data_IF_608181471469
#
_entry.id   IF_608181471469
#
_cell.length_a   1.000
_cell.length_b   1.000
_cell.length_c   1.000
_cell.angle_alpha   90.00
_cell.angle_beta   90.00
_cell.angle_gamma   90.00
#
_symmetry.space_group_name_H-M   'P 1'
#
loop_
_entity.id
_entity.type
_entity.pdbx_description
1 polymer ?
#
# COMPACT_ATOMS: atom_id res chain seq x y z
N UNK A 1 -11.78 16.44 15.46
CA UNK A 1 -11.81 14.70 15.16
C UNK A 1 -12.65 13.83 16.15
N UNK A 2 -13.36 12.70 15.44
CA UNK A 2 -14.24 11.65 16.13
C UNK A 2 -13.68 10.26 16.18
N UNK A 3 -13.33 9.94 16.89
CA UNK A 3 -12.93 8.39 16.88
C UNK A 3 -14.40 7.44 16.74
N UNK A 4 -14.41 6.57 16.36
CA UNK A 4 -15.98 5.71 15.98
C UNK A 4 -15.41 4.53 15.87
N UNK A 5 -16.07 2.96 16.67
CA UNK A 5 -15.87 2.02 16.35
C UNK A 5 -16.72 0.76 15.89
N UNK A 6 -18.31 1.59 15.87
CA UNK A 6 -18.81 0.80 14.86
C UNK A 6 -19.70 1.77 13.34
N UNK A 7 -20.06 0.43 12.60
CA UNK A 7 -20.39 0.87 11.28
C UNK A 7 -22.17 1.63 11.66
N UNK A 8 -22.68 1.73 12.36
CA UNK A 8 -23.46 2.37 13.17
C UNK A 8 -22.97 3.96 13.08
N UNK A 9 -22.06 4.02 14.52
CA UNK A 9 -21.84 5.27 14.70
C UNK A 9 -21.08 6.07 13.55
N UNK A 10 -20.18 5.21 12.76
CA UNK A 10 -19.63 6.00 11.88
C UNK A 10 -20.63 6.58 10.22
N UNK A 11 -21.80 5.77 10.19
CA UNK A 11 -23.02 6.25 9.25
C UNK A 11 -23.42 7.56 9.95
N UNK A 12 -23.82 7.16 11.43
CA UNK A 12 -24.85 8.19 11.67
C UNK A 12 -23.71 9.76 11.97
N UNK A 13 -21.84 9.66 12.12
CA UNK A 13 -20.86 10.73 12.03
C UNK A 13 -21.72 11.18 10.62
N UNK A 14 -21.34 10.31 9.66
CA UNK A 14 -21.16 10.64 8.34
C UNK A 14 -22.15 11.37 7.29
N UNK A 15 -23.36 11.05 8.42
CA UNK A 15 -24.48 11.60 7.30
C UNK A 15 -25.05 13.25 7.18
N UNK A 16 -24.48 13.98 8.04
CA UNK A 16 -24.44 15.25 7.58
C UNK A 16 -23.63 16.03 6.34
N UNK A 17 -22.59 14.81 5.99
CA UNK A 17 -21.73 15.56 5.34
C UNK A 17 -22.19 14.61 3.52
N UNK A 18 -21.52 15.01 2.46
CA UNK A 18 -22.29 14.75 1.11
C UNK A 18 -20.91 14.25 0.74
N UNK A 19 -19.59 14.55 0.90
CA UNK A 19 -18.31 14.37 0.32
C UNK A 19 -17.36 13.24 0.70
N UNK A 20 -17.04 12.40 1.48
CA UNK A 20 -16.34 11.93 2.22
C UNK A 20 -15.21 11.65 1.24
N UNK A 21 -13.51 11.88 1.72
CA UNK A 21 -12.51 11.75 1.62
C UNK A 21 -12.02 10.12 2.60
N UNK A 22 -11.64 9.04 1.80
CA UNK A 22 -11.42 7.99 2.56
C UNK A 22 -9.56 7.75 2.71
N UNK A 23 -8.76 7.88 3.72
CA UNK A 23 -7.41 6.64 4.06
C UNK A 23 -7.76 5.78 4.55
N UNK A 24 -7.72 4.76 3.76
CA UNK A 24 -7.71 3.37 4.48
C UNK A 24 -5.76 3.08 5.05
N UNK A 25 -5.66 2.55 6.46
CA UNK A 25 -4.83 2.76 6.80
C UNK A 25 -5.05 1.05 7.88
N UNK A 26 -3.40 0.79 8.30
CA UNK A 26 -3.59 -0.57 9.65
C UNK A 26 -2.99 0.10 10.55
N UNK A 27 -2.96 1.27 10.92
CA UNK A 27 -2.29 2.15 12.02
C UNK A 27 -0.73 2.20 12.29
N UNK A 28 -0.50 2.70 13.39
CA UNK A 28 1.05 2.65 13.63
C UNK A 28 1.04 3.26 12.50
N UNK A 29 0.68 4.87 12.43
CA UNK A 29 0.98 6.19 11.51
C UNK A 29 2.66 6.63 11.34
N UNK A 30 2.83 7.63 10.32
CA UNK A 30 4.20 7.51 9.85
C UNK A 30 3.98 8.98 9.14
N UNK A 31 4.85 9.75 8.58
CA UNK A 31 4.92 11.26 8.14
C UNK A 31 4.52 10.53 6.33
N UNK A 32 4.26 9.42 6.00
CA UNK A 32 3.56 9.09 4.63
C UNK A 32 2.36 8.95 4.76
N UNK A 33 1.85 8.26 6.18
CA UNK A 33 0.23 8.92 6.33
C UNK A 33 -0.17 9.64 6.44
N UNK A 34 0.71 10.43 7.00
CA UNK A 34 0.15 11.98 7.55
C UNK A 34 -0.08 12.94 5.83
N UNK A 35 0.65 12.15 4.64
CA UNK A 35 0.92 12.89 3.23
C UNK A 35 -0.63 12.64 2.87
N UNK A 36 -0.78 11.13 3.12
CA UNK A 36 -2.62 10.79 2.43
C UNK A 36 -3.58 11.64 3.13
N UNK A 37 -3.47 12.24 4.22
CA UNK A 37 -5.00 12.50 5.17
C UNK A 37 -4.84 13.94 4.58
N UNK A 38 -3.81 14.70 4.30
CA UNK A 38 -3.42 16.23 4.11
C UNK A 38 -3.80 15.98 2.08
N UNK A 39 -3.40 14.84 1.58
CA UNK A 39 -4.27 14.92 0.39
C UNK A 39 -5.32 14.57 0.25
N UNK A 40 -6.02 13.91 1.09
CA UNK A 40 -7.49 13.68 1.30
C UNK A 40 -8.07 15.14 1.62
N UNK A 41 -7.62 16.00 2.86
CA UNK A 41 -8.53 17.56 2.83
C UNK A 41 -8.84 18.03 1.86
N UNK A 42 -8.65 18.03 0.45
CA UNK A 42 -9.05 19.17 -0.69
C UNK A 42 -10.13 18.10 -1.08
N UNK A 43 -10.70 16.99 -1.12
CA UNK A 43 -11.02 16.42 -2.20
C UNK A 43 -13.08 15.91 -1.47
N UNK A 44 -12.47 16.36 -0.40
CA UNK A 44 -14.52 16.25 0.31
C UNK A 44 -14.56 17.19 1.17
N UNK A 45 -16.09 17.14 1.92
CA UNK A 45 -16.44 18.00 2.95
C UNK A 45 -16.01 17.13 4.27
N UNK A 46 -15.39 15.90 4.33
CA UNK A 46 -14.84 15.00 5.45
C UNK A 46 -13.77 13.97 5.24
N UNK A 47 -12.74 14.13 5.83
CA UNK A 47 -11.88 13.25 6.22
C UNK A 47 -11.79 12.23 6.91
N UNK A 48 -11.97 11.19 6.35
CA UNK A 48 -11.90 9.68 7.30
C UNK A 48 -10.71 8.91 7.25
N UNK A 49 -10.67 8.49 8.16
CA UNK A 49 -8.52 7.73 8.32
C UNK A 49 -9.96 6.50 9.07
N UNK A 50 -9.44 5.77 8.14
CA UNK A 50 -9.47 4.03 8.74
C UNK A 50 -8.33 3.72 9.18
N UNK A 51 -8.15 2.75 10.85
CA UNK A 51 -7.26 2.18 11.35
C UNK A 51 -7.70 0.51 11.42
N UNK A 52 -7.25 0.12 11.05
CA UNK A 52 -7.77 -1.47 10.98
C UNK A 52 -6.59 -2.90 10.68
N UNK A 53 -6.20 -3.23 11.31
CA UNK A 53 -5.31 -4.45 11.10
C UNK A 53 -6.03 -5.71 10.18
N UNK A 54 -6.34 -5.84 9.01
CA UNK A 54 -6.75 -6.65 8.78
C UNK A 54 -6.42 -8.23 8.39
N UNK A 55 -6.55 -9.01 9.18
CA UNK A 55 -6.34 -10.49 9.17
C UNK A 55 -5.95 -11.09 7.91
N UNK A 56 -7.17 -10.83 7.09
CA UNK A 56 -7.51 -11.70 5.58
C UNK A 56 -5.98 -11.32 4.51
N UNK A 57 -5.57 -10.65 4.97
CA UNK A 57 -4.44 -10.30 4.24
C UNK A 57 -3.18 -10.54 4.97
N UNK A 58 -3.25 -11.29 5.77
CA UNK A 58 -1.48 -11.72 6.49
C UNK A 58 -1.93 -13.30 6.46
N UNK A 59 -0.83 -14.10 5.99
CA UNK A 59 -0.44 -14.92 5.44
C UNK A 59 -0.01 -16.06 7.07
N UNK A 60 -0.50 -16.92 7.58
CA UNK A 60 0.18 -17.81 8.95
C UNK A 60 1.38 -17.30 9.58
N UNK A 61 2.36 -16.99 8.61
CA UNK A 61 3.34 -16.88 9.30
C UNK A 61 3.89 -15.72 9.21
N UNK A 62 3.23 -14.51 8.57
CA UNK A 62 3.31 -13.15 9.20
C UNK A 62 3.53 -13.11 10.03
N UNK A 63 3.30 -11.39 10.41
CA UNK A 63 3.68 -10.65 11.53
C UNK A 63 1.76 -9.82 11.81
N UNK A 64 0.80 -10.38 11.91
CA UNK A 64 -0.50 -10.73 12.50
C UNK A 64 -0.02 -10.31 13.51
N UNK A 65 0.25 -11.43 14.45
CA UNK A 65 0.07 -11.07 16.11
C UNK A 65 0.94 -10.18 17.30
N UNK A 66 2.35 -9.86 15.74
CA UNK A 66 3.66 -8.61 16.27
C UNK A 66 3.09 -7.07 15.91
N UNK A 67 2.04 -6.88 14.55
CA UNK A 67 1.62 -5.70 14.13
C UNK A 67 1.68 -4.65 14.80
N UNK A 68 1.90 -3.61 15.12
CA UNK A 68 1.98 -2.41 16.28
C UNK A 68 1.33 -1.68 16.02
N UNK A 69 0.33 -1.66 16.79
CA UNK A 69 -1.31 -1.26 17.17
C UNK A 69 -1.19 0.21 18.44
N UNK A 70 -0.83 1.14 18.05
CA UNK A 70 -0.84 2.05 18.19
C UNK A 70 -1.93 3.46 18.40
N UNK A 71 -3.35 3.01 18.54
CA UNK A 71 -4.54 4.19 18.09
C UNK A 71 -4.22 5.11 18.96
N UNK A 72 -3.98 5.77 20.39
CA UNK A 72 -3.91 5.80 20.80
C UNK A 72 -2.93 7.76 20.05
N UNK A 73 -2.13 7.10 20.13
CA UNK A 73 -0.68 8.06 19.60
C UNK A 73 -0.89 8.29 17.66
N UNK A 74 -1.82 7.11 17.07
CA UNK A 74 -2.43 7.62 15.64
C UNK A 74 -3.39 8.40 15.86
N UNK A 75 -4.25 8.83 16.60
CA UNK A 75 -5.44 9.49 16.46
C UNK A 75 -4.72 10.73 16.99
N UNK A 76 -3.76 11.01 17.72
CA UNK A 76 -3.28 12.01 18.05
C UNK A 76 -2.28 12.85 16.82
N UNK A 77 -1.48 12.12 16.08
CA UNK A 77 -1.02 12.87 14.83
C UNK A 77 -2.10 13.07 13.83
N UNK A 78 -3.44 12.03 13.55
CA UNK A 78 -4.41 12.22 12.69
C UNK A 78 -5.39 13.57 13.03
N UNK A 79 -5.51 13.68 14.32
CA UNK A 79 -5.90 14.83 14.72
C UNK A 79 -5.36 16.09 14.55
N UNK A 80 -3.98 16.48 14.82
CA UNK A 80 -2.87 17.25 14.21
C UNK A 80 -3.05 17.58 13.20
N UNK A 81 -3.39 16.60 11.94
CA UNK A 81 -3.37 16.78 10.58
C UNK A 81 -4.60 17.64 10.18
N UNK A 82 -5.89 17.41 11.23
CA UNK A 82 -6.63 17.78 10.77
C UNK A 82 -7.60 16.72 10.11
N UNK A 83 -7.68 15.74 10.83
CA UNK A 83 -8.49 14.67 10.27
C UNK A 83 -9.73 14.61 11.22
N UNK A 84 -11.02 14.25 10.27
CA UNK A 84 -12.18 14.96 10.71
C UNK A 84 -12.83 13.82 11.50
N UNK A 85 -12.60 12.40 10.98
CA UNK A 85 -13.21 10.76 11.53
C UNK A 85 -11.99 10.16 11.36
N UNK A 86 -11.92 9.11 12.95
CA UNK A 86 -11.33 8.20 13.27
C UNK A 86 -12.20 6.84 12.73
N UNK A 87 -11.89 5.99 11.89
CA UNK A 87 -12.95 4.92 11.95
C UNK A 87 -12.16 3.79 12.38
N UNK A 88 -11.75 3.13 13.65
CA UNK A 88 -11.16 1.85 14.32
C UNK A 88 -12.04 0.92 14.59
N UNK A 89 -12.76 -0.29 13.37
CA UNK A 89 -13.61 -0.95 14.21
C UNK A 89 -12.54 -2.40 14.83
N UNK A 90 -13.29 -3.12 15.35
CA UNK A 90 -12.91 -4.24 16.35
C UNK A 90 -13.00 -5.36 14.93
N UNK A 91 -12.48 -6.33 15.17
CA UNK A 91 -12.44 -7.45 14.26
C UNK A 91 -13.62 -7.78 14.12
N UNK A 92 -14.50 -8.16 15.32
CA UNK A 92 -15.93 -8.63 15.48
C UNK A 92 -17.05 -7.52 14.66
N UNK A 93 -16.43 -6.27 14.66
CA UNK A 93 -17.43 -5.39 14.31
C UNK A 93 -17.36 -5.47 12.39
N UNK A 94 -16.30 -5.53 11.73
CA UNK A 94 -15.70 -6.02 10.51
C UNK A 94 -16.54 -7.03 10.15
N UNK A 95 -16.03 -7.97 11.02
CA UNK A 95 -16.30 -9.37 10.70
C UNK A 95 -17.24 -10.47 11.82
N UNK A 96 -17.91 -9.98 12.00
CA UNK A 96 -19.25 -10.78 13.19
C UNK A 96 -19.36 -12.01 12.61
N UNK A 97 -18.58 -12.83 11.83
CA UNK A 97 -18.55 -14.59 11.74
C UNK A 97 -17.66 -14.60 10.18
N UNK A 98 -17.52 -15.53 9.98
CA UNK A 98 -15.97 -15.76 9.26
C UNK A 98 -16.16 -15.21 7.81
N UNK A 99 -14.98 -14.37 7.13
CA UNK A 99 -15.60 -13.48 5.51
C UNK A 99 -15.60 -14.79 4.63
N UNK A 100 -16.85 -15.09 4.27
CA UNK A 100 -16.89 -16.15 3.16
C UNK A 100 -17.33 -15.42 2.27
N UNK A 101 -18.00 -14.26 1.69
CA UNK A 101 -17.59 -13.74 0.75
C UNK A 101 -16.22 -13.09 0.26
N UNK A 102 -15.21 -12.84 -0.46
CA UNK A 102 -14.42 -11.95 -0.62
C UNK A 102 -14.25 -11.71 -2.38
N UNK A 103 -13.45 -10.50 -2.46
CA UNK A 103 -13.39 -10.49 -3.69
C UNK A 103 -11.96 -10.77 -4.39
N UNK A 104 -11.85 -11.56 -5.55
CA UNK A 104 -10.91 -12.43 -5.93
C UNK A 104 -10.07 -11.30 -7.26
N UNK A 105 -9.59 -10.63 -6.92
CA UNK A 105 -8.95 -10.19 -7.98
C UNK A 105 -8.18 -10.77 -9.48
N UNK A 106 -7.37 -10.72 -10.44
CA UNK A 106 -7.46 -11.53 -11.87
C UNK A 106 -6.15 -11.93 -11.42
N UNK A 107 -5.79 -13.04 -11.85
CA UNK A 107 -4.52 -14.01 -11.49
C UNK A 107 -3.47 -13.27 -12.07
N UNK A 108 -3.51 -12.67 -13.25
CA UNK A 108 -2.49 -12.23 -14.31
C UNK A 108 -1.84 -10.88 -12.81
N UNK A 109 -2.13 -10.23 -12.55
CA UNK A 109 -2.48 -9.28 -11.35
C UNK A 109 -1.59 -9.95 -10.00
N UNK A 110 -2.84 -10.33 -9.66
CA UNK A 110 -3.09 -10.70 -8.38
C UNK A 110 -1.53 -12.00 -7.54
N UNK A 111 -1.41 -13.00 -8.87
CA UNK A 111 -0.56 -13.96 -8.53
C UNK A 111 1.10 -13.90 -8.96
N UNK A 112 1.49 -12.57 -9.34
CA UNK A 112 2.93 -12.24 -9.83
C UNK A 112 3.22 -10.99 -8.73
N UNK A 113 4.58 -11.00 -8.51
CA UNK A 113 5.37 -9.91 -8.02
C UNK A 113 5.02 -10.49 -6.36
N UNK A 114 4.68 -9.47 -5.74
CA UNK A 114 3.98 -9.54 -4.10
C UNK A 114 2.96 -10.50 -3.72
N UNK A 115 2.13 -10.93 -5.03
CA UNK A 115 0.89 -11.49 -4.83
C UNK A 115 1.89 -13.24 -4.75
N UNK A 116 2.84 -13.94 -5.47
CA UNK A 116 3.65 -14.87 -5.79
C UNK A 116 4.17 -15.08 -4.22
N UNK A 117 4.84 -14.05 -3.56
CA UNK A 117 5.58 -14.34 -1.77
C UNK A 117 4.33 -14.32 -1.46
N UNK A 118 3.07 -13.61 -1.57
CA UNK A 118 2.48 -13.76 -0.27
C UNK A 118 0.47 -14.32 -0.60
N UNK A 119 0.64 -15.41 -1.10
CA UNK A 119 -0.54 -16.50 -1.96
C UNK A 119 -1.66 -15.62 -1.09
N UNK A 120 -2.86 -15.38 -2.11
CA UNK A 120 -4.39 -14.60 -1.10
C UNK A 120 -3.77 -12.81 -0.92
N UNK A 121 -2.80 -12.44 -0.75
CA UNK A 121 -2.52 -11.30 0.24
C UNK A 121 -3.66 -10.35 -0.47
N UNK A 122 -3.78 -10.05 -2.11
CA UNK A 122 -4.61 -9.19 -2.62
C UNK A 122 -6.13 -9.73 -2.65
N UNK A 123 -6.73 -10.71 -2.63
CA UNK A 123 -7.89 -11.01 -2.08
C UNK A 123 -8.16 -10.76 -0.88
N UNK A 124 -7.33 -10.61 -0.07
CA UNK A 124 -7.79 -10.09 1.19
C UNK A 124 -7.58 -8.47 1.46
N UNK A 125 -7.04 -8.02 1.14
CA UNK A 125 -6.62 -6.14 0.41
C UNK A 125 -8.43 -6.25 -0.22
N UNK A 126 -8.58 -6.58 -1.46
CA UNK A 126 -9.28 -6.53 -1.89
C UNK A 126 -11.09 -6.35 -1.35
N UNK A 127 -11.02 -7.55 -0.47
CA UNK A 127 -12.03 -7.92 0.58
C UNK A 127 -12.08 -6.84 1.33
N UNK A 128 -11.23 -6.57 2.13
CA UNK A 128 -11.40 -5.68 3.33
C UNK A 128 -11.93 -3.78 2.70
N UNK A 129 -10.83 -3.50 1.47
CA UNK A 129 -11.36 -2.30 1.15
C UNK A 129 -12.48 -2.12 0.16
N UNK A 130 -13.18 -3.17 -0.26
CA UNK A 130 -14.75 -3.13 -0.97
C UNK A 130 -15.34 -3.24 -0.22
N UNK A 131 -15.19 -3.42 1.68
CA UNK A 131 -15.90 -3.48 2.80
C UNK A 131 -16.22 -1.80 3.55
N UNK A 132 -14.56 -1.93 3.24
CA UNK A 132 -14.47 -0.27 3.85
C UNK A 132 -14.96 1.15 3.19
N UNK A 133 -15.16 0.91 1.80
CA UNK A 133 -15.86 1.70 0.87
C UNK A 133 -17.73 1.50 1.44
N UNK A 134 -17.74 0.37 1.27
CA UNK A 134 -19.17 0.22 1.86
C UNK A 134 -19.73 0.65 3.01
N UNK A 135 -18.90 0.67 3.97
CA UNK A 135 -18.79 1.40 5.11
C UNK A 135 -18.83 3.01 5.09
N UNK A 136 -18.01 3.65 4.56
CA UNK A 136 -17.82 5.15 4.49
C UNK A 136 -18.36 5.71 3.43
N UNK A 137 -18.42 5.23 2.24
CA UNK A 137 -18.69 6.20 1.17
C UNK A 137 -20.16 5.39 0.44
N UNK A 138 -20.60 4.39 0.41
CA UNK A 138 -21.76 4.51 0.15
C UNK A 138 -23.03 5.34 0.58
N UNK A 139 -23.44 5.95 1.82
CA UNK A 139 -24.23 6.62 1.63
C UNK A 139 -24.00 8.76 1.12
N UNK A 140 -22.63 8.13 0.65
CA UNK A 140 -22.25 9.57 -0.17
C UNK A 140 -23.16 10.27 -0.93
N UNK A 141 -23.04 11.52 -1.28
CA UNK A 141 -24.33 12.04 -2.12
C UNK A 141 -23.64 12.73 -2.88
N UNK A 142 -22.18 13.34 -2.68
CA UNK A 142 -21.14 13.86 -3.74
C UNK A 142 -20.11 12.69 -4.24
N UNK A 143 -19.03 13.41 -4.62
CA UNK A 143 -18.03 12.90 -4.86
C UNK A 143 -17.78 11.84 -3.77
N UNK A 144 -16.91 10.94 -4.39
CA UNK A 144 -16.18 9.43 -3.35
C UNK A 144 -14.64 9.70 -3.51
N UNK A 145 -13.75 10.09 -2.28
CA UNK A 145 -12.24 9.35 -2.88
C UNK A 145 -11.71 8.68 -1.97
N UNK A 146 -10.87 7.81 -2.08
CA UNK A 146 -10.01 7.16 -1.42
C UNK A 146 -8.53 7.29 -1.70
N UNK A 147 -7.92 7.52 -0.59
CA UNK A 147 -6.57 8.09 -0.97
C UNK A 147 -5.55 6.72 -0.73
N UNK A 148 -4.33 6.30 -1.63
CA UNK A 148 -3.65 5.14 -1.52
C UNK A 148 -2.09 5.89 -1.56
N UNK A 149 -0.90 5.55 -1.15
CA UNK A 149 0.30 5.80 -1.00
C UNK A 149 0.84 5.03 -2.60
N UNK A 150 1.67 5.33 -3.20
CA UNK A 150 2.30 4.91 -4.89
C UNK A 150 3.51 3.69 -3.96
N UNK A 151 3.87 3.68 -2.69
CA UNK A 151 4.74 2.93 -2.30
C UNK A 151 4.24 1.20 -2.27
N UNK A 152 3.20 0.74 -2.03
CA UNK A 152 2.20 -0.07 -2.59
C UNK A 152 1.73 -0.37 -3.85
N UNK A 153 2.47 -0.43 -4.73
CA UNK A 153 2.50 0.24 -6.57
C UNK A 153 1.38 -1.33 -6.66
N UNK A 154 1.42 -2.57 -6.13
CA UNK A 154 0.93 -2.79 -6.98
C UNK A 154 -0.71 -3.01 -6.28
N UNK A 155 -0.14 -2.97 -5.11
CA UNK A 155 -1.90 -2.82 -4.61
C UNK A 155 -2.48 -1.80 -5.10
N UNK A 156 -2.26 -0.70 -5.33
CA UNK A 156 -2.89 0.56 -5.84
C UNK A 156 -3.51 0.12 -7.23
N UNK A 157 -2.66 -0.78 -7.90
CA UNK A 157 -2.63 -0.92 -9.12
C UNK A 157 -4.24 -2.17 -9.16
N UNK A 158 -3.81 -2.65 -8.27
CA UNK A 158 -5.33 -3.59 -7.82
C UNK A 158 -6.61 -3.12 -7.51
N UNK A 159 -6.45 -1.86 -6.70
CA UNK A 159 -7.82 -1.52 -6.03
C UNK A 159 -8.42 -0.57 -6.94
N UNK A 160 -7.04 -0.22 -8.61
CA UNK A 160 -7.91 0.98 -9.41
C UNK A 160 -8.69 0.28 -10.48
N UNK A 161 -7.98 -1.33 -10.29
CA UNK A 161 -8.48 -2.30 -11.46
C UNK A 161 -10.27 -2.69 -10.80
N UNK A 162 -10.18 -3.17 -9.50
CA UNK A 162 -11.28 -3.13 -8.94
C UNK A 162 -12.26 -2.11 -8.68
N UNK A 163 -11.97 -0.90 -8.58
CA UNK A 163 -13.05 0.05 -8.74
C UNK A 163 -13.90 0.18 -10.12
N UNK A 164 -12.57 -0.51 -11.49
CA UNK A 164 -13.11 0.01 -12.76
C UNK A 164 -14.08 -0.82 -12.93
N UNK A 165 -13.65 -2.17 -12.31
CA UNK A 165 -14.29 -3.48 -13.19
C UNK A 165 -15.74 -3.51 -12.13
N UNK A 166 -15.72 -3.39 -10.68
CA UNK A 166 -17.18 -3.47 -10.26
C UNK A 166 -17.87 -1.75 -10.31
N UNK A 167 -17.33 -0.73 -11.05
CA UNK A 167 -18.10 0.06 -11.58
C UNK A 167 -18.45 1.14 -10.15
N UNK A 168 -17.37 0.55 -9.62
CA UNK A 168 -17.21 1.71 -7.43
C UNK A 168 -17.59 3.17 -8.37
N UNK A 169 -18.12 4.02 -8.25
CA UNK A 169 -18.19 5.71 -8.44
C UNK A 169 -17.24 6.32 -7.03
N UNK A 170 -15.88 5.61 -7.08
CA UNK A 170 -14.89 6.04 -6.35
C UNK A 170 -13.53 6.38 -7.25
N UNK A 171 -13.35 8.09 -6.98
CA UNK A 171 -11.58 8.15 -7.52
C UNK A 171 -10.79 8.16 -6.64
N UNK A 172 -9.77 6.93 -7.35
CA UNK A 172 -8.22 6.99 -6.63
C UNK A 172 -7.58 7.66 -6.54
N UNK A 173 -7.34 8.38 -5.58
CA UNK A 173 -5.99 9.22 -5.95
C UNK A 173 -4.85 8.60 -4.92
N UNK A 174 -3.42 9.48 -5.58
CA UNK A 174 -2.36 8.25 -5.12
C UNK A 174 -1.23 9.45 -5.11
N UNK A 175 -0.83 9.02 -4.33
CA UNK A 175 0.40 10.09 -3.00
C UNK A 175 1.54 9.04 -3.20
N UNK A 176 2.70 10.25 -3.86
CA UNK A 176 4.32 9.15 -3.50
C UNK A 176 4.67 8.95 -2.68
N UNK A 177 5.50 7.68 -3.12
CA UNK A 177 6.13 7.27 -1.51
C UNK A 177 6.99 8.31 -0.70
N UNK A 178 6.42 8.28 0.37
CA UNK A 178 7.36 9.27 1.01
C UNK A 178 8.70 8.63 1.84
N UNK A 179 9.82 9.65 1.35
CA UNK A 179 10.98 8.96 2.26
C UNK A 179 11.82 9.89 3.26
N UNK A 180 12.57 9.39 4.14
CA UNK A 180 13.36 9.70 4.81
C UNK A 180 14.56 10.35 3.88
N UNK A 181 15.13 11.55 4.87
CA UNK A 181 16.16 11.96 4.26
C UNK A 181 17.42 11.08 3.27
N UNK A 182 17.59 10.30 3.62
CA UNK A 182 18.46 9.23 3.16
C UNK A 182 17.77 8.25 2.21
N UNK A 183 16.77 8.43 1.81
CA UNK A 183 16.36 7.78 0.87
C UNK A 183 15.46 6.51 1.21
N UNK A 184 15.40 6.16 2.29
CA UNK A 184 14.62 4.95 2.86
C UNK A 184 13.12 5.47 2.85
N UNK A 185 12.02 4.45 1.67
CA UNK A 185 10.77 4.45 2.31
C UNK A 185 9.98 4.24 3.64
N UNK A 186 9.49 4.79 3.79
CA UNK A 186 8.97 5.08 5.12
C UNK A 186 7.71 3.78 5.41
N UNK A 187 8.22 3.01 6.62
CA UNK A 187 7.06 2.08 6.94
C UNK A 187 6.79 1.94 8.05
N UNK A 188 5.89 1.47 8.55
CA UNK A 188 5.57 0.93 10.11
C UNK A 188 6.60 -0.03 10.34
N UNK A 189 6.56 -0.60 9.25
CA UNK A 189 7.86 -1.64 9.55
C UNK A 189 9.60 -1.73 9.93
N UNK A 190 9.49 0.00 9.25
CA UNK A 190 10.72 -0.08 9.76
C UNK A 190 11.62 0.41 10.79
N UNK A 191 10.26 0.54 11.62
CA UNK A 191 10.76 0.00 13.50
C UNK A 191 11.06 -0.74 14.09
N UNK A 192 11.25 -2.34 13.10
CA UNK A 192 11.90 -3.55 13.31
C UNK A 192 13.25 -3.33 13.44
N UNK A 193 13.43 -2.52 12.30
CA UNK A 193 14.73 -2.85 11.74
C UNK A 193 16.11 -1.83 12.97
N UNK A 194 16.87 -3.39 13.27
CA UNK A 194 17.84 -2.52 14.66
C UNK A 194 18.90 -1.62 13.70
N UNK A 195 19.26 -0.33 14.76
CA UNK A 195 20.46 0.31 14.20
C UNK A 195 21.03 0.26 12.74
N UNK A 196 22.04 -0.73 12.88
CA UNK A 196 22.73 -1.32 11.85
C UNK A 196 22.19 -1.77 10.49
N UNK A 197 20.49 -2.51 10.44
CA UNK A 197 19.67 -2.62 9.86
C UNK A 197 19.25 -1.24 9.04
N UNK A 198 18.64 -0.65 9.89
CA UNK A 198 18.51 0.68 9.61
C UNK A 198 19.00 1.82 8.52
N UNK A 199 20.51 1.55 8.89
CA UNK A 199 21.75 2.02 7.71
C UNK A 199 21.92 1.15 6.32
N UNK A 200 21.59 -0.10 6.40
CA UNK A 200 21.51 -0.95 5.99
C UNK A 200 20.54 -0.87 4.87
N UNK A 201 19.22 -0.51 5.14
CA UNK A 201 18.21 -0.76 4.37
C UNK A 201 17.75 0.28 3.61
N UNK A 202 19.11 1.46 3.40
CA UNK A 202 18.60 2.38 1.96
C UNK A 202 19.25 1.64 0.86
N UNK A 203 19.57 0.36 0.75
CA UNK A 203 20.50 0.01 -0.30
C UNK A 203 19.53 -0.99 -1.13
N UNK A 204 17.96 -1.44 -0.64
CA UNK A 204 17.20 -1.18 -1.47
C UNK A 204 16.62 -0.19 -2.56
N UNK A 205 16.97 0.83 -2.07
CA UNK A 205 16.26 1.82 -2.88
C UNK A 205 17.29 2.34 -3.77
N UNK A 206 18.79 2.44 -3.47
CA UNK A 206 19.75 2.11 -4.38
C UNK A 206 19.98 1.34 -5.60
N UNK A 207 19.48 -0.07 -5.26
CA UNK A 207 19.78 -0.75 -6.05
C UNK A 207 18.51 -0.91 -6.60
N UNK A 208 17.35 -0.32 -6.49
CA UNK A 208 16.36 -0.31 -7.58
C UNK A 208 16.91 0.85 -8.37
N UNK A 209 17.14 2.42 -8.25
CA UNK A 209 17.44 3.01 -8.78
C UNK A 209 18.56 2.86 -9.76
N UNK A 210 19.44 1.96 -9.19
CA UNK A 210 20.40 1.62 -10.49
C UNK A 210 19.89 0.65 -11.35
N UNK A 211 19.32 -0.24 -11.22
CA UNK A 211 18.76 -1.01 -12.24
C UNK A 211 17.36 -0.11 -12.70
N UNK A 212 17.26 0.53 -12.32
CA UNK A 212 16.23 1.76 -13.44
C UNK A 212 17.29 2.52 -14.63
N UNK A 213 18.17 2.62 -13.92
CA UNK A 213 19.32 3.25 -14.59
C UNK A 213 19.53 2.91 -15.94
N UNK A 214 20.27 1.25 -15.37
CA UNK A 214 20.81 0.11 -16.02
C UNK A 214 19.74 -0.28 -17.51
N UNK A 215 18.56 -0.30 -16.99
CA UNK A 215 17.11 -0.46 -17.82
C UNK A 215 16.77 0.58 -18.77
N UNK A 216 16.78 2.03 -18.35
CA UNK A 216 17.01 2.91 -19.13
C UNK A 216 17.75 3.27 -20.17
N UNK A 217 19.42 3.03 -19.65
CA UNK A 217 19.95 2.45 -21.01
C UNK A 217 19.96 1.39 -21.88
N UNK A 218 19.51 0.85 -21.69
CA UNK A 218 19.18 -0.42 -22.33
C UNK A 218 18.16 -0.42 -24.10
N UNK A 219 17.85 0.53 -23.46
CA UNK A 219 17.19 1.24 -24.77
C UNK A 219 15.86 0.02 -25.27
N UNK A 220 15.81 0.25 -26.57
CA UNK A 220 15.33 -0.73 -27.52
C UNK A 220 16.12 -2.89 -27.12
N UNK A 221 16.88 -2.09 -26.38
CA UNK A 221 17.58 -3.99 -26.31
C UNK A 221 17.75 -3.94 -24.52
N UNK A 222 16.16 -3.24 -24.00
CA UNK A 222 15.70 -3.77 -22.76
C UNK A 222 15.17 -5.22 -22.35
N UNK A 223 14.57 -5.10 -23.35
CA UNK A 223 13.94 -6.78 -23.46
C UNK A 223 14.77 -8.17 -23.42
N UNK A 224 15.95 -7.60 -24.01
CA UNK A 224 17.22 -9.17 -24.29
C UNK A 224 17.98 -8.88 -22.86
N UNK A 225 18.24 -7.45 -22.55
CA UNK A 225 19.32 -7.49 -21.13
C UNK A 225 18.42 -7.66 -20.06
N UNK A 226 16.92 -7.62 -19.67
CA UNK A 226 16.49 -7.42 -18.67
C UNK A 226 16.55 -8.34 -17.58
N UNK A 227 16.09 -9.58 -17.84
CA UNK A 227 16.88 -10.70 -17.45
C UNK A 227 18.30 -10.98 -16.15
N UNK A 228 19.71 -10.39 -17.06
CA UNK A 228 21.06 -10.28 -16.88
C UNK A 228 21.08 -9.17 -15.60
N UNK A 229 20.02 -7.65 -16.05
CA UNK A 229 20.00 -6.77 -15.13
C UNK A 229 19.26 -6.97 -14.01
N UNK A 230 18.38 -7.68 -13.78
CA UNK A 230 17.13 -8.17 -12.48
C UNK A 230 18.27 -8.67 -11.61
N UNK A 231 18.85 -9.98 -12.41
CA UNK A 231 19.87 -10.96 -11.88
C UNK A 231 21.17 -10.36 -10.88
N UNK A 232 21.26 -9.10 -11.96
CA UNK A 232 22.50 -8.62 -10.82
C UNK A 232 22.52 -7.78 -9.83
N UNK A 233 21.36 -7.04 -9.91
CA UNK A 233 20.64 -6.28 -8.80
C UNK A 233 19.97 -7.18 -7.62
N UNK A 234 19.76 -8.25 -7.87
CA UNK A 234 19.30 -9.51 -6.96
C UNK A 234 20.24 -9.87 -6.32
N UNK A 235 21.72 -10.61 -7.04
CA UNK A 235 22.98 -10.71 -6.27
C UNK A 235 23.92 -9.63 -5.94
N UNK A 236 23.86 -8.24 -6.17
CA UNK A 236 24.19 -7.49 -5.33
C UNK A 236 23.96 -6.84 -4.05
N UNK A 237 22.61 -7.21 -3.80
CA UNK A 237 21.99 -6.58 -3.12
C UNK A 237 22.03 -7.72 -1.79
N UNK A 238 21.74 -9.09 -2.73
CA UNK A 238 22.36 -10.46 -1.66
C UNK A 238 23.71 -10.64 -0.87
N UNK A 239 24.72 -9.80 -1.77
CA UNK A 239 25.93 -9.84 -1.03
C UNK A 239 26.28 -9.12 0.07
N UNK A 240 25.20 -8.34 0.03
CA UNK A 240 25.32 -7.13 1.34
C UNK A 240 24.80 -7.91 2.80
N UNK A 241 24.33 -9.11 2.32
CA UNK A 241 23.13 -9.62 3.56
C UNK A 241 22.21 -9.99 3.40
N UNK A 242 21.23 -8.95 2.75
CA UNK A 242 20.07 -9.49 2.26
C UNK A 242 19.43 -10.40 1.84
N UNK A 243 17.99 -11.10 2.09
CA UNK A 243 17.72 -11.82 0.94
C UNK A 243 16.63 -11.48 0.31
N UNK A 244 16.52 -11.33 -1.17
CA UNK A 244 15.78 -10.69 -1.79
C UNK A 244 14.66 -11.29 -2.46
N UNK A 245 13.49 -11.65 -2.69
CA UNK A 245 12.63 -11.72 -3.22
C UNK A 245 12.68 -11.84 -4.82
N UNK A 246 12.55 -10.25 -4.99
CA UNK A 246 12.33 -9.95 -6.52
C UNK A 246 12.83 -8.41 -6.47
N UNK A 247 13.68 -8.15 -7.54
CA UNK A 247 13.66 -6.96 -8.17
C UNK A 247 13.78 -6.99 -9.78
N UNK A 248 12.28 -6.00 -9.79
CA UNK A 248 12.18 -6.27 -11.60
C UNK A 248 12.01 -4.63 -12.30
N UNK A 249 11.87 -4.98 -13.62
CA UNK A 249 11.58 -3.65 -14.56
C UNK A 249 10.40 -4.18 -14.93
N UNK A 250 8.53 -3.47 -14.89
CA UNK A 250 7.57 -3.99 -15.32
C UNK A 250 7.40 -3.02 -15.78
N UNK A 251 5.53 -2.61 -16.59
CA UNK A 251 5.20 -1.85 -17.29
C UNK A 251 4.16 -1.02 -16.11
N UNK A 252 3.80 0.12 -16.21
CA UNK A 252 3.30 0.82 -15.46
C UNK A 252 1.66 0.50 -15.14
N UNK A 253 1.55 0.11 -16.82
CA UNK A 253 0.06 0.11 -16.98
C UNK A 253 -0.77 -1.38 -16.33
N UNK A 254 0.16 -2.69 -16.53
CA UNK A 254 -0.25 -3.74 -15.80
C UNK A 254 0.88 -4.72 -15.12
N UNK A 255 2.01 -4.05 -14.89
CA UNK A 255 3.29 -5.11 -14.54
C UNK A 255 3.55 -6.21 -15.42
N UNK A 256 3.14 -6.09 -16.10
CA UNK A 256 3.47 -7.39 -17.80
C UNK A 256 5.15 -6.88 -17.73
N UNK A 257 5.89 -7.78 -18.49
CA UNK A 257 7.15 -7.32 -19.30
C UNK A 257 7.46 -6.12 -19.89
N UNK A 258 8.36 -5.58 -19.81
CA UNK A 258 8.85 -4.51 -20.63
C UNK A 258 8.23 -4.57 -22.02
N UNK A 259 7.59 -3.35 -22.67
CA UNK A 259 7.73 -3.48 -24.10
C UNK A 259 8.16 -2.08 -24.89
N UNK A 260 8.49 -1.72 -25.69
CA UNK A 260 9.16 -0.48 -26.43
C UNK A 260 8.39 0.57 -26.22
N UNK A 261 8.97 1.94 -25.60
CA UNK A 261 8.24 2.82 -25.39
C UNK A 261 7.12 3.20 -24.64
N UNK A 262 7.02 1.71 -23.76
CA UNK A 262 5.66 1.79 -22.92
C UNK A 262 6.33 2.77 -21.51
N UNK A 263 5.91 3.66 -20.15
CA UNK A 263 6.20 3.64 -19.39
C UNK A 263 6.61 2.87 -18.21
N UNK A 264 7.59 2.80 -17.61
CA UNK A 264 8.12 1.62 -16.79
C UNK A 264 8.11 1.63 -15.26
N UNK A 265 8.37 1.18 -14.23
CA UNK A 265 8.46 1.14 -12.94
C UNK A 265 9.06 -0.27 -12.20
N UNK A 266 10.55 0.13 -11.78
CA UNK A 266 11.17 -0.51 -10.86
C UNK A 266 10.57 -0.94 -9.73
N UNK A 267 10.39 -2.35 -9.13
CA UNK A 267 9.64 -2.72 -7.99
C UNK A 267 10.80 -3.58 -7.59
N UNK A 268 10.68 -3.63 -5.86
CA UNK A 268 11.90 -5.06 -5.54
C UNK A 268 11.20 -4.83 -4.22
N UNK A 269 11.24 -6.05 -3.59
CA UNK A 269 10.75 -6.75 -2.04
C UNK A 269 11.96 -7.41 -1.68
N UNK A 270 12.38 -7.52 -0.31
CA UNK A 270 13.73 -7.77 -0.05
C UNK A 270 13.42 -8.09 1.52
N UNK A 271 14.08 -9.14 2.48
CA UNK A 271 14.32 -9.42 3.62
C UNK A 271 15.62 -8.99 4.15
N UNK A 272 15.84 -7.71 4.89
CA UNK A 272 16.71 -7.51 6.05
C UNK A 272 16.50 -8.11 7.46
N UNK A 273 17.42 -8.78 7.77
CA UNK A 273 17.10 -9.59 8.86
C UNK A 273 15.78 -10.53 8.87
N UNK A 274 14.94 -10.06 9.95
CA UNK A 274 13.36 -10.77 9.74
C UNK A 274 12.26 -9.89 9.07
N UNK A 275 12.88 -8.49 8.75
CA UNK A 275 11.94 -7.55 8.37
C UNK A 275 12.10 -7.54 7.02
N UNK A 276 10.71 -7.78 6.49
CA UNK A 276 10.35 -7.20 4.81
C UNK A 276 10.22 -6.51 4.26
N UNK A 277 11.21 -5.34 3.79
CA UNK A 277 10.85 -4.35 2.79
C UNK A 277 10.26 -4.40 1.76
N UNK A 278 9.86 -3.56 1.04
CA UNK A 278 9.37 -3.33 -0.33
C UNK A 278 10.05 -1.40 -0.66
N UNK A 279 9.80 -1.18 -1.88
CA UNK A 279 10.41 -0.33 -2.98
C UNK A 279 9.65 -0.19 -3.80
N UNK A 280 9.72 0.72 -4.62
CA UNK A 280 9.42 0.75 -6.48
C UNK A 280 10.24 2.16 -6.12
N UNK A 281 10.16 2.74 -7.83
CA UNK A 281 10.47 3.92 -8.92
C UNK A 281 9.69 4.02 -10.15
N UNK A 282 8.89 5.02 -10.31
CA UNK A 282 8.47 4.99 -11.77
C UNK A 282 9.92 5.63 -12.37
N UNK A 283 10.10 4.89 -13.55
CA UNK A 283 11.37 5.25 -14.89
C UNK A 283 10.54 5.33 -16.31
#
# INVERSE_FOLDING_TARGET
MKLVHTIEELRATLRPYNSPALVPTMGNLHAGHLDLVRAAKPLGDVTVASIFVNRLQFAPHEDFDTYPRTLQADCDKLAAEGCDVVFAPSEKELYPEPQGFKVQPPTELADILEGHFRPGFFTGVCTVVMKLFQCVLAEAKGPRYAVFGQKDYQQQMVIRRMVQQFALPVGIVSVPTQRAADGLALSSRNGYLSETERAEAVQLSLALRALGRDAMAAADGLARHLPALEERAVQALAARGWQPDYLTVRRRIDLQPPQPGEPLVVLGAARLGKTRLIDNFEI
#
